data_IF_852392323457
#
_entry.id   IF_852392323457
#
_cell.length_a   1.000
_cell.length_b   1.000
_cell.length_c   1.000
_cell.angle_alpha   90.00
_cell.angle_beta   90.00
_cell.angle_gamma   90.00
#
_symmetry.space_group_name_H-M   'P 1'
#
loop_
_entity.id
_entity.type
_entity.pdbx_description
1 polymer ?
#
# COMPACT_ATOMS: atom_id res chain seq x y z
N UNK A 1 -1.37 5.72 28.48
CA UNK A 1 -1.37 5.85 26.94
C UNK A 1 -0.53 4.96 25.96
N UNK A 2 0.69 4.82 26.55
CA UNK A 2 1.66 3.93 25.93
C UNK A 2 1.15 1.95 25.89
N UNK A 3 0.86 1.91 26.97
CA UNK A 3 0.49 0.22 27.29
C UNK A 3 -1.29 -0.23 26.68
N UNK A 4 -1.88 0.28 26.08
CA UNK A 4 -2.93 0.23 25.41
C UNK A 4 -2.62 0.36 23.93
N UNK A 5 -1.72 1.05 23.32
CA UNK A 5 -0.96 1.11 22.08
C UNK A 5 -0.25 -0.56 22.02
N UNK A 6 0.49 -0.97 23.10
CA UNK A 6 1.52 -1.98 22.71
C UNK A 6 0.43 -3.23 22.79
N UNK A 7 -0.94 -3.10 23.31
CA UNK A 7 -1.44 -4.16 23.85
C UNK A 7 -2.31 -4.19 22.44
N UNK A 8 -2.49 -2.97 21.66
CA UNK A 8 -2.87 -3.51 20.55
C UNK A 8 -2.17 -3.66 19.33
N UNK A 9 -1.27 -3.41 19.54
CA UNK A 9 0.26 -3.41 18.45
C UNK A 9 0.44 -5.10 18.70
N UNK A 10 0.73 -5.88 19.94
CA UNK A 10 0.19 -6.83 20.15
C UNK A 10 -0.99 -8.07 19.55
N UNK A 11 -1.72 -7.49 20.00
CA UNK A 11 -3.35 -7.53 19.11
C UNK A 11 -3.45 -8.20 17.34
N UNK A 12 -2.56 -6.75 16.83
CA UNK A 12 -2.43 -7.16 15.83
C UNK A 12 -1.77 -8.13 15.01
N UNK A 13 -0.61 -8.86 16.24
CA UNK A 13 0.52 -9.68 15.52
C UNK A 13 -0.08 -10.87 16.31
N UNK A 14 -1.26 -10.98 16.80
CA UNK A 14 -1.80 -12.11 17.39
C UNK A 14 -3.19 -13.08 16.50
N UNK A 15 -3.15 -14.40 16.19
CA UNK A 15 -3.80 -15.12 15.30
C UNK A 15 -4.79 -14.59 15.10
N UNK A 16 -5.86 -14.43 16.12
CA UNK A 16 -7.02 -13.86 16.64
C UNK A 16 -6.89 -12.32 15.48
N UNK A 17 -6.75 -11.87 15.51
CA UNK A 17 -6.61 -10.68 14.77
C UNK A 17 -6.41 -11.02 13.09
N UNK A 18 -5.13 -11.43 12.55
CA UNK A 18 -5.63 -12.74 11.22
C UNK A 18 -6.43 -13.64 11.29
N UNK A 19 -7.46 -13.94 12.15
CA UNK A 19 -8.66 -14.87 11.76
C UNK A 19 -9.58 -13.88 11.51
N UNK A 20 -9.81 -13.11 12.68
CA UNK A 20 -10.98 -11.87 12.32
C UNK A 20 -11.06 -11.09 10.94
N UNK A 21 -9.44 -11.11 10.34
CA UNK A 21 -9.10 -10.46 9.05
C UNK A 21 -9.80 -11.70 7.93
N UNK A 22 -9.31 -12.56 8.28
CA UNK A 22 -9.78 -13.75 7.49
C UNK A 22 -11.29 -14.00 6.89
N UNK A 23 -11.84 -14.19 8.28
CA UNK A 23 -13.51 -14.29 8.42
C UNK A 23 -13.84 -13.01 7.57
N UNK A 24 -13.62 -11.99 7.83
CA UNK A 24 -14.29 -10.56 7.45
C UNK A 24 -14.18 -10.53 5.96
N UNK A 25 -13.22 -10.88 5.53
CA UNK A 25 -12.57 -11.05 4.15
C UNK A 25 -13.22 -11.94 3.45
N UNK A 26 -13.47 -13.34 3.77
CA UNK A 26 -14.40 -14.17 3.44
C UNK A 26 -15.75 -14.02 3.37
N UNK A 27 -16.36 -12.93 4.56
CA UNK A 27 -18.09 -13.08 4.13
C UNK A 27 -17.75 -12.10 3.33
N UNK A 28 -16.94 -10.91 2.55
CA UNK A 28 -16.81 -9.91 1.83
C UNK A 28 -16.86 -10.32 0.79
N UNK A 29 -16.38 -11.47 0.32
CA UNK A 29 -16.15 -11.71 -0.79
C UNK A 29 -17.60 -12.87 -1.24
N UNK A 30 -17.88 -13.72 -0.48
CA UNK A 30 -18.58 -14.40 -0.43
C UNK A 30 -20.17 -13.66 -1.05
N UNK A 31 -20.53 -12.76 0.51
CA UNK A 31 -21.86 -11.76 0.14
C UNK A 31 -21.45 -10.70 -1.23
N UNK A 32 -21.00 -10.14 -1.32
CA UNK A 32 -20.59 -8.58 -2.29
C UNK A 32 -19.61 -8.71 -3.93
N UNK A 33 -18.92 -10.44 -3.98
CA UNK A 33 -18.29 -10.48 -5.04
C UNK A 33 -17.61 -9.07 -5.50
N UNK A 34 -17.80 -9.06 -6.79
CA UNK A 34 -16.75 -7.44 -7.15
C UNK A 34 -17.17 -6.70 -6.61
N UNK A 35 -18.01 -5.89 -6.04
CA UNK A 35 -18.03 -5.13 -4.65
C UNK A 35 -17.78 -5.31 -3.21
N UNK A 36 -16.84 -6.16 -3.31
CA UNK A 36 -16.94 -6.46 -1.84
C UNK A 36 -15.77 -5.22 -1.15
N UNK A 37 -14.71 -4.88 -2.28
CA UNK A 37 -13.76 -3.86 -2.16
C UNK A 37 -14.79 -2.51 -1.77
N UNK A 38 -15.95 -2.05 -2.42
CA UNK A 38 -16.45 -0.83 -2.41
C UNK A 38 -17.28 -0.61 -0.78
N UNK A 39 -17.99 -1.80 -0.84
CA UNK A 39 -18.69 -2.33 -0.10
C UNK A 39 -17.53 -2.20 1.92
N UNK A 40 -16.38 -2.97 1.50
CA UNK A 40 -15.26 -2.82 2.87
C UNK A 40 -14.66 -1.21 2.85
N UNK A 41 -14.73 -0.79 1.81
CA UNK A 41 -14.74 0.87 1.96
C UNK A 41 -15.78 1.66 2.98
N UNK A 42 -16.81 1.65 2.19
CA UNK A 42 -18.07 1.76 2.76
C UNK A 42 -18.02 1.76 4.37
N UNK A 43 -17.90 0.15 4.92
CA UNK A 43 -18.06 -0.05 6.12
C UNK A 43 -17.15 0.68 6.80
N UNK A 44 -15.58 0.95 6.56
CA UNK A 44 -14.84 1.11 6.64
C UNK A 44 -14.40 3.02 7.22
N UNK A 45 -15.49 3.61 5.99
CA UNK A 45 -16.25 5.26 6.77
C UNK A 45 -17.01 5.19 7.61
N UNK A 46 -17.51 4.08 8.65
CA UNK A 46 -18.50 4.58 9.34
C UNK A 46 -18.14 5.05 10.82
N UNK A 47 -18.19 6.46 11.66
CA UNK A 47 -18.10 7.11 12.25
C UNK A 47 -17.95 6.17 13.73
N UNK A 48 -18.58 5.65 13.73
CA UNK A 48 -18.64 4.75 15.19
C UNK A 48 -18.33 3.28 14.98
N UNK A 49 -17.04 3.24 14.85
CA UNK A 49 -16.53 1.52 15.24
C UNK A 49 -15.47 1.80 16.02
N UNK A 50 -15.60 0.48 16.64
CA UNK A 50 -14.76 -0.16 17.45
C UNK A 50 -13.17 -0.30 16.92
N UNK A 51 -12.22 0.45 17.83
CA UNK A 51 -10.88 0.66 17.10
C UNK A 51 -10.61 -0.58 16.55
N UNK A 52 -10.72 -1.41 17.08
CA UNK A 52 -10.34 -3.34 16.84
C UNK A 52 -10.87 -3.27 15.57
N UNK A 53 -12.16 -3.60 15.29
CA UNK A 53 -13.51 -3.45 14.01
C UNK A 53 -12.36 -2.74 12.63
N UNK A 54 -12.29 -1.21 13.26
CA UNK A 54 -11.87 -0.43 12.08
C UNK A 54 -10.24 -0.94 11.53
N UNK A 55 -9.38 -1.39 12.30
CA UNK A 55 -8.34 -1.97 12.14
C UNK A 55 -8.24 -2.96 11.10
N UNK A 56 -9.40 -4.22 11.43
CA UNK A 56 -9.62 -5.39 10.75
C UNK A 56 -10.25 -4.56 9.13
N UNK A 57 -11.40 -4.14 9.18
CA UNK A 57 -11.63 -3.49 8.02
C UNK A 57 -10.17 -2.72 7.80
N UNK A 58 -9.51 -1.72 7.73
CA UNK A 58 -8.06 -1.64 6.85
C UNK A 58 -7.51 -2.60 6.33
N UNK A 59 -7.32 -3.52 7.30
CA UNK A 59 -6.25 -4.89 6.66
C UNK A 59 -6.97 -5.65 5.38
N UNK A 60 -8.66 -5.65 5.55
CA UNK A 60 -9.30 -6.12 4.52
C UNK A 60 -9.51 -5.51 3.22
N UNK A 61 -9.57 -4.22 3.33
CA UNK A 61 -9.50 -3.16 2.14
C UNK A 61 -8.18 -3.51 1.70
N UNK A 62 -6.90 -3.26 2.30
CA UNK A 62 -5.78 -3.02 1.51
C UNK A 62 -5.61 -4.78 1.05
N UNK A 63 -6.08 -5.47 1.77
CA UNK A 63 -5.95 -7.14 1.00
C UNK A 63 -6.87 -6.88 -0.52
N UNK A 64 -8.18 -6.90 -0.29
CA UNK A 64 -9.10 -6.68 -1.74
C UNK A 64 -8.29 -5.62 -2.81
N UNK A 65 -7.40 -4.14 -2.45
CA UNK A 65 -6.45 -3.39 -3.42
C UNK A 65 -5.55 -4.21 -3.73
N UNK A 66 -4.63 -4.81 -2.89
CA UNK A 66 -3.69 -5.70 -3.59
C UNK A 66 -4.30 -7.12 -4.45
N UNK A 67 -5.50 -7.42 -3.76
CA UNK A 67 -5.76 -8.50 -5.03
C UNK A 67 -6.24 -7.65 -6.18
N UNK A 68 -7.48 -6.96 -6.45
CA UNK A 68 -7.53 -5.63 -7.63
C UNK A 68 -6.08 -5.42 -8.51
N UNK A 69 -5.37 -5.18 -7.48
CA UNK A 69 -4.11 -4.97 -8.01
C UNK A 69 -3.27 -5.92 -8.67
N UNK A 70 -3.51 -7.44 -8.19
CA UNK A 70 -2.53 -8.12 -8.86
C UNK A 70 -3.29 -8.95 -9.93
N UNK A 71 -4.86 -9.20 -9.63
CA UNK A 71 -5.53 -9.24 -10.87
C UNK A 71 -5.38 -8.71 -12.50
N UNK A 72 -5.06 -9.29 -13.39
CA UNK A 72 -3.97 -8.84 -14.40
C UNK A 72 -4.96 -7.78 -15.17
N UNK A 73 -4.77 -6.45 -15.38
CA UNK A 73 -4.93 -5.84 -16.50
C UNK A 73 -5.54 -6.46 -17.65
N UNK A 74 -6.34 -7.56 -18.15
CA UNK A 74 -6.17 -8.32 -18.88
C UNK A 74 -6.54 -7.44 -20.62
N UNK A 75 -5.03 -7.19 -20.65
CA UNK A 75 -5.14 -6.49 -21.87
C UNK A 75 -5.19 -7.33 -22.75
N UNK A 76 -6.34 -7.32 -23.86
CA UNK A 76 -6.56 -8.01 -24.81
C UNK A 76 -5.56 -7.02 -25.97
N UNK A 77 -4.32 -7.07 -25.45
CA UNK A 77 -3.26 -7.27 -26.91
C UNK A 77 -1.76 -7.14 -26.02
N UNK A 78 -0.90 -7.61 -26.22
CA UNK A 78 0.33 -7.57 -26.27
C UNK A 78 1.06 -9.03 -26.22
N UNK A 79 1.35 -9.86 -27.12
CA UNK A 79 2.66 -11.05 -26.85
C UNK A 79 4.04 -10.38 -26.81
N UNK A 80 3.95 -10.75 -25.56
CA UNK A 80 5.91 -10.50 -25.27
C UNK A 80 6.61 -10.44 -23.78
N UNK A 81 6.98 -11.60 -23.21
CA UNK A 81 8.14 -11.53 -22.43
C UNK A 81 7.49 -11.59 -20.40
N UNK A 82 7.95 -12.82 -20.29
CA UNK A 82 7.87 -13.16 -19.00
C UNK A 82 8.45 -12.00 -17.16
N UNK A 83 7.48 -12.76 -16.21
CA UNK A 83 7.85 -11.95 -15.42
C UNK A 83 9.51 -12.34 -14.72
N UNK A 84 10.36 -10.91 -14.50
CA UNK A 84 11.09 -11.25 -13.79
C UNK A 84 11.12 -11.07 -12.48
N UNK A 85 11.69 -12.06 -11.46
CA UNK A 85 11.67 -12.30 -10.22
C UNK A 85 12.77 -11.12 -9.65
N UNK A 86 12.14 -10.82 -8.49
CA UNK A 86 12.53 -9.53 -7.79
C UNK A 86 13.96 -9.99 -6.91
N UNK A 87 15.20 -10.69 -7.58
CA UNK A 87 16.62 -10.51 -7.17
C UNK A 87 17.15 -9.41 -6.35
N UNK A 88 17.64 -10.02 -5.09
CA UNK A 88 18.72 -8.53 -4.62
C UNK A 88 19.29 -7.53 -5.00
N UNK A 89 18.88 -6.70 -4.98
CA UNK A 89 20.03 -5.05 -5.89
C UNK A 89 21.62 -5.21 -5.12
N UNK A 90 22.23 -5.42 -6.77
CA UNK A 90 23.51 -5.20 -6.72
C UNK A 90 23.84 -3.67 -6.31
N UNK A 91 24.66 -3.41 -5.79
CA UNK A 91 24.99 -2.05 -5.50
C UNK A 91 26.17 -1.50 -6.80
N UNK A 92 25.86 -1.06 -7.64
CA UNK A 92 26.17 -0.19 -8.83
C UNK A 92 25.83 1.04 -9.14
N UNK A 93 26.81 1.62 -8.93
CA UNK A 93 26.96 2.75 -9.78
C UNK A 93 26.94 3.67 -9.26
N UNK A 94 27.33 4.48 -8.65
CA UNK A 94 27.47 6.48 -8.39
C UNK A 94 27.87 6.92 -9.50
N UNK A 95 27.04 8.09 -10.51
CA UNK A 95 27.50 9.03 -11.41
C UNK A 95 27.84 9.82 -10.88
N UNK A 96 29.70 10.34 -11.00
CA UNK A 96 30.44 11.13 -11.08
C UNK A 96 29.62 12.20 -11.41
N UNK A 97 29.21 13.65 -10.76
CA UNK A 97 29.32 14.94 -11.74
C UNK A 97 28.98 15.98 -10.15
N UNK A 98 30.37 16.07 -9.99
CA UNK A 98 30.66 17.23 -9.63
C UNK A 98 31.03 18.34 -10.22
N UNK A 99 30.56 19.35 -10.77
CA UNK A 99 30.97 20.58 -11.09
C UNK A 99 29.38 21.65 -10.78
N UNK A 100 29.70 22.01 -9.71
CA UNK A 100 29.81 23.59 -9.74
C UNK A 100 28.75 24.89 -10.60
N UNK A 101 27.77 24.70 -10.11
CA UNK A 101 27.18 26.61 -10.02
C UNK A 101 27.56 27.01 -9.31
N UNK A 102 28.33 28.38 -9.57
CA UNK A 102 28.31 29.90 -8.85
C UNK A 102 27.53 30.71 -10.01
N UNK A 103 26.11 30.76 -9.46
CA UNK A 103 25.19 32.22 -10.29
C UNK A 103 25.38 32.97 -9.10
N UNK A 104 26.79 34.17 -9.64
CA UNK A 104 26.51 35.67 -8.81
C UNK A 104 27.54 36.33 -9.93
N UNK A 105 27.09 37.69 -10.02
CA UNK A 105 27.68 38.82 -10.55
C UNK A 105 27.80 39.22 -11.74
N UNK A 106 26.47 39.53 -12.28
CA UNK A 106 26.12 40.89 -13.58
C UNK A 106 26.62 41.28 -14.45
N UNK A 107 26.33 42.99 -14.82
CA UNK A 107 26.99 43.00 -16.16
C UNK A 107 27.97 44.02 -16.30
N UNK A 108 28.32 44.37 -17.46
CA UNK A 108 29.32 45.58 -17.88
C UNK A 108 28.71 46.93 -18.05
N UNK A 109 29.09 47.87 -16.77
CA UNK A 109 28.83 49.40 -17.32
C UNK A 109 30.01 50.05 -18.07
N UNK A 110 29.86 49.86 -19.45
CA UNK A 110 30.58 51.25 -20.15
C UNK A 110 30.66 52.21 -19.80
N UNK A 111 31.44 53.14 -19.70
CA UNK A 111 30.95 54.74 -19.92
C UNK A 111 31.78 55.09 -17.82
#
# INVERSE_FOLDING_TARGET
MLIQWFRRRHWMRSGGFAEAVEAAYGEMTAFYGDKALETARRKLARRHQRVSRRLVWRAVVARLEAEAAQAPAISPDLPGGAPAPQGPRPLAALPAAAAQTPDDVLPPVFQ
#
